data_IF_180026464718
#
_entry.id   IF_180026464718
#
_cell.length_a   1.000
_cell.length_b   1.000
_cell.length_c   1.000
_cell.angle_alpha   90.00
_cell.angle_beta   90.00
_cell.angle_gamma   90.00
#
_symmetry.space_group_name_H-M   'P 1'
#
loop_
_entity.id
_entity.type
_entity.pdbx_description
1 polymer ?
#
# COMPACT_ATOMS: atom_id res chain seq x y z
N UNK A 1 -19.87 23.84 18.62
CA UNK A 1 -20.71 23.41 17.40
C UNK A 1 -19.98 23.74 16.08
N UNK A 2 -19.49 25.19 16.03
CA UNK A 2 -19.11 25.44 15.01
C UNK A 2 -17.34 25.06 14.69
N UNK A 3 -16.71 24.76 15.72
CA UNK A 3 -15.11 23.64 15.47
C UNK A 3 -15.63 22.26 15.01
N UNK A 4 -17.03 21.39 15.51
CA UNK A 4 -17.04 20.36 14.73
C UNK A 4 -17.55 20.40 13.55
N UNK A 5 -18.55 21.44 13.15
CA UNK A 5 -19.09 21.82 11.71
C UNK A 5 -18.01 22.07 10.66
N UNK A 6 -16.88 22.65 11.00
CA UNK A 6 -15.86 23.26 10.28
C UNK A 6 -14.72 22.08 9.89
N UNK A 7 -15.02 21.03 11.17
CA UNK A 7 -14.02 19.82 10.83
C UNK A 7 -14.27 19.09 9.64
N UNK A 8 -16.16 18.72 9.86
CA UNK A 8 -16.63 17.63 9.46
C UNK A 8 -16.59 18.59 7.67
N UNK A 9 -16.65 19.52 7.07
CA UNK A 9 -16.81 20.58 6.12
C UNK A 9 -15.18 20.01 5.51
N UNK A 10 -14.30 20.28 5.98
CA UNK A 10 -12.86 19.97 5.77
C UNK A 10 -12.83 18.36 5.58
N UNK A 11 -13.15 16.75 6.09
CA UNK A 11 -12.97 15.82 5.87
C UNK A 11 -13.86 15.31 4.21
N UNK A 12 -15.28 16.18 4.35
CA UNK A 12 -15.92 15.87 3.36
C UNK A 12 -15.45 16.31 2.26
N UNK A 13 -14.88 17.89 1.87
CA UNK A 13 -14.24 18.28 1.25
C UNK A 13 -13.14 17.59 0.38
N UNK A 14 -12.16 16.90 1.31
CA UNK A 14 -11.02 16.23 1.22
C UNK A 14 -11.39 15.18 0.17
N UNK A 15 -12.49 14.44 0.86
CA UNK A 15 -12.50 12.98 0.29
C UNK A 15 -13.75 13.17 -1.34
N UNK A 16 -14.19 14.40 -1.60
CA UNK A 16 -15.13 14.70 -2.55
C UNK A 16 -13.78 15.40 -3.91
N UNK A 17 -12.73 15.65 -3.42
CA UNK A 17 -11.49 15.93 -3.93
C UNK A 17 -10.83 14.70 -4.41
N UNK A 18 -10.44 13.98 -3.51
CA UNK A 18 -10.52 12.44 -4.03
C UNK A 18 -10.94 11.72 -5.24
N UNK A 19 -12.45 12.03 -4.75
CA UNK A 19 -13.14 10.94 -5.72
C UNK A 19 -13.16 11.82 -6.90
N UNK A 20 -13.07 13.35 -7.09
CA UNK A 20 -13.04 14.10 -8.09
C UNK A 20 -11.77 13.71 -9.09
N UNK A 21 -10.71 13.55 -8.37
CA UNK A 21 -9.41 13.18 -8.99
C UNK A 21 -9.63 11.74 -9.19
N UNK A 22 -10.36 10.80 -8.92
CA UNK A 22 -10.40 9.50 -9.54
C UNK A 22 -11.40 9.28 -10.33
N UNK A 23 -12.56 10.53 -10.72
CA UNK A 23 -13.35 10.52 -11.69
C UNK A 23 -12.44 10.82 -12.51
N UNK A 24 -11.43 11.77 -12.61
CA UNK A 24 -10.89 13.06 -13.66
C UNK A 24 -9.62 12.30 -14.20
N UNK A 25 -9.19 11.05 -13.61
CA UNK A 25 -8.01 9.78 -13.92
C UNK A 25 -8.80 9.41 -14.46
N UNK A 26 -10.14 8.64 -14.69
CA UNK A 26 -11.06 7.97 -15.86
C UNK A 26 -11.16 8.31 -17.22
N UNK A 27 -11.04 9.89 -17.51
CA UNK A 27 -11.15 10.22 -18.28
C UNK A 27 -9.89 10.19 -19.71
N UNK A 28 -10.24 8.62 -20.58
CA UNK A 28 -9.33 8.98 -21.45
C UNK A 28 -9.50 9.91 -23.14
N UNK A 29 -8.52 10.44 -23.80
CA UNK A 29 -8.56 11.16 -24.58
C UNK A 29 -7.63 10.52 -25.63
N UNK A 30 -8.12 11.10 -26.71
CA UNK A 30 -7.74 10.26 -28.22
C UNK A 30 -6.98 11.74 -28.69
N UNK A 31 -5.20 11.52 -28.78
CA UNK A 31 -4.98 12.75 -30.02
C UNK A 31 -4.41 11.80 -30.92
N UNK A 32 -4.99 12.02 -32.09
CA UNK A 32 -4.74 10.87 -33.37
C UNK A 32 -4.57 9.80 -32.96
N UNK A 33 -3.07 9.30 -33.39
CA UNK A 33 -3.16 7.28 -32.95
C UNK A 33 -2.65 7.33 -31.69
N UNK A 34 -2.56 8.27 -30.81
CA UNK A 34 -2.25 7.95 -29.08
C UNK A 34 -3.28 7.95 -28.59
N UNK A 35 -3.73 7.07 -27.50
CA UNK A 35 -4.63 6.70 -26.65
C UNK A 35 -4.14 7.67 -25.51
N UNK A 36 -4.34 8.12 -25.18
CA UNK A 36 -3.86 8.99 -23.96
C UNK A 36 -4.87 8.94 -22.57
N UNK A 37 -4.26 8.06 -21.48
CA UNK A 37 -5.14 8.00 -19.90
C UNK A 37 -4.04 8.72 -19.08
N UNK A 38 -4.72 8.91 -18.27
CA UNK A 38 -3.60 9.34 -16.65
C UNK A 38 -3.64 7.59 -15.89
N UNK A 39 -2.84 7.91 -15.68
CA UNK A 39 -2.80 6.49 -13.98
C UNK A 39 -3.09 6.70 -13.02
N UNK A 40 -4.30 5.96 -12.88
CA UNK A 40 -5.44 6.70 -11.74
C UNK A 40 -4.32 6.53 -10.65
N UNK A 41 -3.25 5.25 -10.47
CA UNK A 41 -2.64 5.07 -8.94
C UNK A 41 -1.26 6.34 -8.96
N UNK A 42 -1.12 6.91 -10.00
CA UNK A 42 0.05 7.98 -10.12
C UNK A 42 -1.16 8.78 -10.06
N UNK A 43 -1.96 9.39 -10.43
CA UNK A 43 -2.68 10.52 -9.82
C UNK A 43 -2.88 10.89 -8.46
N UNK A 44 -3.28 9.81 -7.98
CA UNK A 44 -3.71 9.99 -6.88
C UNK A 44 -1.99 10.33 -5.73
N UNK A 45 -1.03 9.04 -6.19
CA UNK A 45 -0.19 9.66 -5.08
C UNK A 45 0.45 10.90 -5.54
N UNK A 46 0.23 11.81 -6.48
CA UNK A 46 0.81 13.07 -6.91
C UNK A 46 -0.34 14.25 -5.69
N UNK A 47 -1.44 13.44 -5.75
CA UNK A 47 -2.81 14.79 -5.17
C UNK A 47 -1.99 14.43 -3.70
N UNK A 48 -1.76 13.40 -3.77
CA UNK A 48 -1.57 13.14 -2.01
C UNK A 48 0.22 13.87 -1.37
N UNK A 49 1.15 13.61 -2.34
CA UNK A 49 2.54 14.52 -2.37
C UNK A 49 2.13 15.90 -2.60
N UNK A 50 1.24 16.25 -3.19
CA UNK A 50 0.90 17.51 -3.41
C UNK A 50 -0.03 18.75 -2.11
N UNK A 51 -0.81 17.39 -1.43
CA UNK A 51 -1.69 18.04 -0.19
C UNK A 51 -0.99 17.89 1.31
N UNK A 52 -0.10 16.49 1.15
CA UNK A 52 1.09 16.94 2.14
C UNK A 52 1.59 17.54 2.77
N UNK A 53 2.40 18.56 1.52
CA UNK A 53 3.18 19.47 1.15
C UNK A 53 2.77 20.37 1.38
N UNK A 54 1.91 21.05 0.82
CA UNK A 54 1.09 22.72 0.74
C UNK A 54 0.03 22.92 2.58
N UNK A 55 -0.66 21.57 2.58
CA UNK A 55 -1.38 21.70 3.76
C UNK A 55 -1.04 21.46 4.99
N UNK A 56 -0.84 22.99 5.72
CA UNK A 56 -0.27 23.01 7.36
C UNK A 56 -1.15 21.81 8.20
N UNK A 57 -1.60 21.24 7.74
CA UNK A 57 -3.26 20.50 8.63
C UNK A 57 -3.16 19.28 8.39
N UNK A 58 -2.17 18.44 7.35
CA UNK A 58 -1.94 17.60 6.49
C UNK A 58 -2.45 16.22 7.77
N UNK A 59 -1.59 15.61 8.29
CA UNK A 59 -1.51 14.93 9.70
C UNK A 59 -2.61 14.65 10.58
N UNK A 60 -3.28 15.97 11.02
CA UNK A 60 -4.92 15.97 11.56
C UNK A 60 -5.60 15.25 10.82
N UNK A 61 -5.47 15.92 9.35
CA UNK A 61 -6.82 14.92 7.90
C UNK A 61 -6.28 13.78 7.63
N UNK A 62 -5.24 13.06 7.83
CA UNK A 62 -4.55 12.07 7.83
C UNK A 62 -5.34 11.32 8.30
N UNK A 63 -4.70 11.33 9.92
CA UNK A 63 -5.63 10.40 10.92
C UNK A 63 -6.89 10.07 11.13
N UNK A 64 -7.51 11.08 10.57
CA UNK A 64 -9.27 11.22 10.13
C UNK A 64 -9.77 10.39 9.43
N UNK A 65 -8.98 10.62 8.10
CA UNK A 65 -8.92 9.88 7.13
C UNK A 65 -8.90 8.13 7.15
N UNK A 66 -7.82 8.28 7.86
CA UNK A 66 -7.67 6.85 8.22
C UNK A 66 -8.43 5.98 8.83
N UNK A 67 -9.42 6.11 9.94
CA UNK A 67 -10.62 6.06 10.50
C UNK A 67 -11.42 5.97 9.56
N UNK A 68 -11.99 6.65 8.68
CA UNK A 68 -12.81 6.38 7.74
C UNK A 68 -12.64 5.33 6.46
N UNK A 69 -11.36 5.29 5.92
CA UNK A 69 -10.96 4.68 5.19
C UNK A 69 -10.74 2.89 5.55
N UNK A 70 -10.57 2.88 7.04
CA UNK A 70 -10.69 1.16 7.47
C UNK A 70 -11.69 0.28 7.05
N UNK A 71 -12.61 0.98 7.23
CA UNK A 71 -14.11 -0.46 6.46
C UNK A 71 -14.08 -0.63 5.46
N UNK A 72 -13.43 0.86 4.51
CA UNK A 72 -13.73 0.74 2.72
C UNK A 72 -12.62 -0.26 2.76
N UNK A 73 -11.17 -0.31 3.18
CA UNK A 73 -9.98 -1.26 2.88
C UNK A 73 -10.48 -2.71 3.42
N UNK A 74 -11.14 -2.83 3.88
CA UNK A 74 -12.29 -4.16 4.47
C UNK A 74 -13.15 -4.31 3.47
N UNK A 75 -13.88 -3.78 3.31
CA UNK A 75 -14.96 -4.23 1.89
C UNK A 75 -13.78 -4.41 0.65
N UNK A 76 -12.75 -3.87 0.08
CA UNK A 76 -11.73 -3.94 -0.57
C UNK A 76 -11.06 -5.41 -0.68
N UNK A 77 -10.96 -5.42 0.34
CA UNK A 77 -10.26 -7.25 0.76
C UNK A 77 -10.74 -8.15 0.41
N UNK A 78 -11.82 -8.01 0.91
CA UNK A 78 -12.99 -9.50 0.95
C UNK A 78 -13.73 -9.26 -0.65
N UNK A 79 -14.21 -8.35 -1.08
CA UNK A 79 -14.19 -8.15 -2.22
C UNK A 79 -13.14 -8.72 -3.26
N UNK A 80 -11.37 -8.46 -2.82
CA UNK A 80 -10.85 -9.53 -3.75
C UNK A 80 -10.30 -10.03 -3.66
N UNK A 81 -10.65 -10.88 -2.26
CA UNK A 81 -10.71 -12.47 -2.08
C UNK A 81 -12.06 -12.96 -2.40
N UNK A 82 -13.04 -12.67 -2.85
CA UNK A 82 -13.97 -13.29 -3.41
C UNK A 82 -13.89 -13.20 -4.96
N UNK A 83 -12.91 -12.82 -5.44
CA UNK A 83 -12.77 -12.69 -6.78
C UNK A 83 -11.74 -14.13 -7.15
N UNK A 84 -11.19 -14.73 -7.00
CA UNK A 84 -10.23 -15.57 -6.16
C UNK A 84 -10.92 -16.76 -6.67
N UNK A 85 -10.23 -17.15 -7.88
CA UNK A 85 -11.01 -18.65 -8.30
C UNK A 85 -10.50 -19.32 -7.37
N UNK A 86 -10.48 -20.19 -6.72
CA UNK A 86 -9.95 -21.90 -5.82
C UNK A 86 -10.01 -22.83 -7.23
N UNK A 87 -10.43 -22.96 -8.45
CA UNK A 87 -10.07 -23.81 -9.15
C UNK A 87 -8.55 -23.70 -9.73
N UNK A 88 -8.17 -22.74 -9.39
CA UNK A 88 -7.12 -22.29 -10.25
C UNK A 88 -5.96 -23.60 -9.21
N UNK A 89 -5.84 -23.57 -8.39
CA UNK A 89 -5.26 -24.55 -7.61
C UNK A 89 -5.40 -25.77 -7.60
N UNK A 90 -6.48 -26.30 -8.64
CA UNK A 90 -6.68 -27.70 -9.23
C UNK A 90 -5.47 -27.97 -10.48
N UNK A 91 -4.88 -26.68 -11.02
CA UNK A 91 -3.91 -26.87 -12.05
C UNK A 91 -2.48 -26.87 -11.51
N UNK A 92 -1.62 -27.76 -11.81
CA UNK A 92 -0.44 -28.34 -10.94
C UNK A 92 0.22 -26.89 -12.20
N UNK A 93 0.01 -27.09 -12.91
CA UNK A 93 0.75 -26.10 -14.02
C UNK A 93 0.87 -24.30 -13.33
N UNK A 94 -0.15 -24.07 -12.93
CA UNK A 94 -0.30 -22.65 -12.53
C UNK A 94 0.16 -22.73 -11.55
N UNK A 95 0.08 -23.66 -10.40
CA UNK A 95 0.05 -23.67 -9.23
C UNK A 95 1.99 -23.43 -9.35
N UNK A 96 2.60 -24.51 -10.20
CA UNK A 96 3.95 -24.36 -10.30
C UNK A 96 4.79 -22.91 -10.22
N UNK A 97 3.68 -22.27 -11.48
CA UNK A 97 3.99 -20.57 -11.88
C UNK A 97 4.19 -20.05 -10.67
N UNK A 98 2.94 -20.01 -9.78
CA UNK A 98 2.72 -19.12 -8.58
C UNK A 98 3.68 -19.18 -7.69
N UNK A 99 4.26 -20.67 -7.50
CA UNK A 99 4.70 -21.08 -6.39
C UNK A 99 6.57 -20.09 -6.95
N UNK A 100 6.72 -20.84 -8.14
CA UNK A 100 7.94 -20.01 -8.75
C UNK A 100 8.07 -18.45 -8.80
N UNK A 101 7.00 -17.80 -9.55
CA UNK A 101 7.45 -16.26 -9.05
C UNK A 101 6.78 -16.16 -7.37
N UNK A 102 6.37 -16.49 -6.78
CA UNK A 102 6.51 -16.03 -5.15
C UNK A 102 7.57 -16.22 -4.74
N UNK A 103 8.51 -17.49 -5.12
CA UNK A 103 9.98 -17.26 -5.04
C UNK A 103 11.04 -16.59 -5.30
N UNK A 104 11.03 -16.45 -6.91
CA UNK A 104 11.82 -15.17 -7.20
C UNK A 104 11.71 -13.85 -7.13
N UNK A 105 9.87 -13.74 -6.86
CA UNK A 105 9.97 -12.82 -6.19
C UNK A 105 10.49 -12.04 -4.68
N UNK A 106 10.40 -12.66 -4.12
CA UNK A 106 10.72 -12.65 -2.31
C UNK A 106 12.59 -12.81 -2.60
N UNK A 107 12.83 -13.72 -3.49
CA UNK A 107 14.19 -13.13 -3.72
C UNK A 107 14.64 -12.13 -4.26
N UNK A 108 14.31 -11.48 -5.09
CA UNK A 108 14.70 -10.45 -5.40
C UNK A 108 14.28 -9.10 -4.52
N UNK A 109 13.36 -8.91 -3.86
CA UNK A 109 13.02 -8.40 -2.87
C UNK A 109 14.32 -8.35 -1.82
N UNK A 110 14.31 -8.81 -1.17
CA UNK A 110 15.25 -9.82 0.11
C UNK A 110 16.65 -9.52 -1.01
N UNK A 111 17.26 -9.71 -2.17
CA UNK A 111 18.68 -9.45 -2.30
C UNK A 111 18.50 -7.98 -3.22
N UNK A 112 17.61 -7.06 -3.79
CA UNK A 112 17.57 -5.54 -3.61
C UNK A 112 17.66 -4.67 -2.64
N UNK A 113 17.02 -5.00 -1.19
CA UNK A 113 16.85 -4.16 0.11
C UNK A 113 18.55 -4.52 0.37
N UNK A 114 18.94 -6.34 0.48
CA UNK A 114 20.12 -5.86 1.02
C UNK A 114 21.38 -5.46 0.29
N UNK A 115 21.14 -4.85 -0.84
CA UNK A 115 22.12 -4.65 -1.85
C UNK A 115 22.09 -2.95 -1.71
N UNK A 116 20.95 -2.64 -1.72
CA UNK A 116 20.69 -0.85 -1.46
C UNK A 116 21.00 -0.50 -0.33
N UNK A 117 21.05 -1.14 0.79
CA UNK A 117 21.19 -0.99 2.28
C UNK A 117 22.55 -0.92 2.52
N UNK A 118 23.19 -1.73 1.40
CA UNK A 118 24.90 -1.74 2.14
C UNK A 118 25.26 -0.81 0.47
N UNK A 119 24.82 -0.71 0.13
CA UNK A 119 25.42 0.70 -1.01
C UNK A 119 24.92 2.31 -0.26
N UNK A 120 23.84 2.40 0.39
CA UNK A 120 23.57 3.76 1.64
C UNK A 120 24.59 3.32 2.57
N UNK A 121 25.15 2.58 2.72
CA UNK A 121 25.83 2.17 4.11
C UNK A 121 25.06 2.18 5.04
N UNK A 122 23.38 1.75 5.39
CA UNK A 122 22.83 1.54 6.31
C UNK A 122 22.99 0.53 7.40
N UNK A 123 22.64 0.99 8.68
CA UNK A 123 22.56 0.00 9.69
C UNK A 123 22.45 -1.36 9.15
N UNK A 124 23.34 -2.12 10.18
CA UNK A 124 23.38 -3.75 9.81
C UNK A 124 21.67 -4.24 10.22
N UNK A 125 20.72 -3.59 10.95
CA UNK A 125 19.37 -4.58 11.01
C UNK A 125 18.56 -3.74 9.99
N UNK A 126 18.95 -2.75 9.32
CA UNK A 126 18.34 -2.44 7.80
C UNK A 126 18.54 -3.50 6.70
N UNK A 127 20.00 -3.56 6.51
CA UNK A 127 19.90 -4.55 5.48
C UNK A 127 19.67 -5.88 5.77
N UNK A 128 19.06 -6.42 6.93
CA UNK A 128 19.20 -7.93 7.08
C UNK A 128 17.92 -8.15 7.26
N UNK A 129 16.61 -6.93 7.54
CA UNK A 129 15.59 -7.37 7.73
C UNK A 129 14.40 -6.36 7.47
N UNK A 130 14.92 -5.28 6.56
CA UNK A 130 14.02 -4.77 5.31
C UNK A 130 13.38 -5.40 4.36
N UNK A 131 14.68 -6.54 3.67
CA UNK A 131 13.91 -7.26 2.47
C UNK A 131 12.87 -8.22 2.94
N UNK A 132 13.13 -8.75 4.42
CA UNK A 132 11.75 -9.33 5.10
C UNK A 132 10.64 -8.86 5.10
N UNK A 133 10.59 -7.56 5.87
CA UNK A 133 9.14 -6.56 6.04
C UNK A 133 9.07 -6.17 4.82
N UNK A 134 9.34 -6.00 3.57
CA UNK A 134 9.05 -5.97 2.21
C UNK A 134 8.01 -7.23 1.45
N UNK A 135 8.15 -7.99 2.16
CA UNK A 135 7.51 -9.31 1.36
C UNK A 135 6.02 -8.99 1.58
N UNK A 136 5.48 -8.15 2.58
CA UNK A 136 3.50 -8.37 2.84
C UNK A 136 3.40 -7.52 1.30
N UNK A 137 2.27 -7.64 0.50
CA UNK A 137 1.93 -6.93 -0.86
C UNK A 137 0.50 -7.11 -1.11
N UNK A 138 -0.25 -6.31 -1.25
CA UNK A 138 -1.87 -6.62 -1.49
C UNK A 138 -2.61 -5.27 -2.05
N UNK A 139 -2.79 -4.14 -1.86
CA UNK A 139 -3.58 -3.34 -2.78
C UNK A 139 -3.27 -2.94 -3.76
N UNK A 140 -2.14 -2.36 -3.95
CA UNK A 140 -1.61 -2.01 -5.25
C UNK A 140 -1.15 -2.96 -6.29
N UNK A 141 -1.07 -4.38 -6.11
CA UNK A 141 -0.92 -5.81 -6.79
C UNK A 141 -2.34 -5.88 -7.27
N UNK A 142 -3.12 -6.24 -6.08
CA UNK A 142 -4.79 -6.37 -6.66
C UNK A 142 -5.46 -5.00 -7.71
N UNK A 143 -4.83 -3.91 -7.61
CA UNK A 143 -5.08 -3.00 -8.39
C UNK A 143 -4.51 -3.36 -9.81
N UNK A 144 -3.39 -3.50 -9.73
CA UNK A 144 -2.59 -3.86 -11.18
C UNK A 144 -3.00 -5.83 -11.87
N UNK A 145 -3.51 -6.40 -11.18
CA UNK A 145 -3.98 -7.17 -11.41
C UNK A 145 -5.66 -7.33 -11.89
N UNK A 146 -5.93 -6.64 -11.68
CA UNK A 146 -7.62 -5.82 -12.62
C UNK A 146 -7.34 -5.78 -13.83
N UNK A 147 -6.51 -4.34 -13.78
CA UNK A 147 -5.89 -3.89 -14.82
C UNK A 147 -5.14 -4.85 -16.21
N UNK A 148 -4.61 -5.73 -15.52
CA UNK A 148 -3.82 -6.91 -16.42
C UNK A 148 -5.06 -7.70 -17.01
N UNK A 149 -6.20 -7.85 -16.45
CA UNK A 149 -6.99 -9.13 -16.62
C UNK A 149 -7.99 -8.62 -17.98
N UNK A 150 -7.73 -7.43 -18.33
CA UNK A 150 -8.30 -6.84 -19.63
C UNK A 150 -6.86 -6.94 -20.95
N UNK A 151 -5.81 -7.84 -20.80
CA UNK A 151 -5.37 -8.12 -21.34
C UNK A 151 -5.54 -9.27 -22.47
N UNK A 152 -5.37 -9.95 -23.37
CA UNK A 152 -5.27 -11.45 -24.12
C UNK A 152 -5.34 -12.21 -22.91
N UNK A 153 -4.36 -12.67 -22.34
CA UNK A 153 -3.68 -13.60 -21.12
C UNK A 153 -3.57 -13.25 -20.05
N UNK A 154 -4.51 -12.11 -19.70
CA UNK A 154 -4.43 -11.49 -18.44
C UNK A 154 -5.56 -11.98 -17.26
N UNK A 155 -5.99 -13.10 -17.83
CA UNK A 155 -7.05 -13.86 -16.39
C UNK A 155 -5.26 -15.01 -16.06
N UNK A 156 -5.04 -15.39 -16.85
CA UNK A 156 -3.51 -15.85 -16.11
C UNK A 156 -2.66 -14.91 -14.85
N UNK A 157 -2.38 -14.22 -15.55
CA UNK A 157 -1.12 -13.02 -14.81
C UNK A 157 -2.06 -13.00 -13.65
N UNK A 158 -3.13 -12.44 -13.67
CA UNK A 158 -4.80 -11.97 -12.57
C UNK A 158 -4.41 -13.37 -11.08
N UNK A 159 -4.35 -14.01 -11.94
CA UNK A 159 -4.48 -15.51 -11.52
C UNK A 159 -3.32 -15.90 -10.18
N UNK A 160 -2.40 -15.33 -11.01
CA UNK A 160 -1.34 -15.57 -10.40
C UNK A 160 -0.66 -14.82 -9.41
N UNK A 161 -1.07 -13.82 -9.40
CA UNK A 161 -0.83 -12.48 -8.69
C UNK A 161 -1.75 -12.66 -7.53
N UNK A 162 -2.80 -13.04 -7.52
CA UNK A 162 -3.92 -13.37 -6.52
C UNK A 162 -3.53 -13.98 -5.56
N UNK A 163 -3.26 -15.22 -6.26
CA UNK A 163 -2.35 -16.54 -5.49
C UNK A 163 -1.63 -16.10 -4.70
N UNK A 164 -0.60 -15.36 -5.43
CA UNK A 164 0.51 -14.70 -4.83
C UNK A 164 0.83 -13.79 -3.46
N UNK A 165 -0.92 -12.93 -3.88
CA UNK A 165 -1.12 -11.59 -2.58
C UNK A 165 -1.70 -12.84 -1.55
N UNK A 166 -2.53 -14.25 -1.88
CA UNK A 166 -3.32 -14.69 -0.69
C UNK A 166 -2.13 -15.00 -0.01
N UNK A 167 -0.82 -16.24 -0.06
CA UNK A 167 0.17 -16.44 0.45
C UNK A 167 0.86 -15.31 1.27
N UNK A 168 1.38 -14.05 0.99
CA UNK A 168 1.86 -13.10 1.19
C UNK A 168 0.86 -12.19 2.25
N UNK A 169 -0.11 -12.08 2.10
CA UNK A 169 -0.91 -11.51 3.17
C UNK A 169 -1.24 -12.50 4.62
N UNK A 170 -1.38 -14.18 3.96
CA UNK A 170 -0.99 -15.25 5.66
C UNK A 170 0.11 -15.07 6.34
N UNK A 171 1.00 -15.48 5.19
CA UNK A 171 2.86 -15.34 5.61
C UNK A 171 3.15 -13.94 6.52
N UNK A 172 2.80 -12.46 5.53
CA UNK A 172 4.06 -11.52 5.22
C UNK A 172 3.78 -10.83 6.94
N UNK A 173 2.25 -10.52 7.81
CA UNK A 173 2.49 -9.90 8.86
C UNK A 173 3.14 -10.59 9.65
N UNK A 174 3.04 -12.04 9.64
CA UNK A 174 4.10 -13.05 10.73
C UNK A 174 5.40 -12.73 10.67
N UNK A 175 6.10 -13.05 9.58
CA UNK A 175 7.07 -12.80 8.70
C UNK A 175 7.65 -11.00 9.33
N UNK A 176 6.75 -10.59 9.12
CA UNK A 176 6.84 -8.76 9.22
C UNK A 176 7.23 -8.93 10.51
N UNK A 177 6.24 -8.76 11.84
CA UNK A 177 6.46 -9.17 13.39
C UNK A 177 7.63 -10.00 13.41
N UNK A 178 8.04 -10.72 12.80
CA UNK A 178 9.09 -11.62 13.33
C UNK A 178 10.39 -10.75 13.45
N UNK A 179 10.68 -10.31 11.94
CA UNK A 179 11.59 -9.88 11.68
C UNK A 179 11.83 -8.43 12.19
N UNK A 180 10.73 -7.55 12.87
CA UNK A 180 11.21 -5.81 13.57
C UNK A 180 11.42 -6.46 14.59
N UNK A 181 10.57 -8.16 15.84
CA UNK A 181 11.13 -8.47 16.67
C UNK A 181 12.89 -8.56 16.83
N UNK A 182 13.17 -9.79 15.81
CA UNK A 182 14.56 -9.72 16.05
C UNK A 182 15.42 -8.42 15.43
N UNK A 183 14.79 -7.27 14.87
CA UNK A 183 15.53 -6.32 14.30
C UNK A 183 15.93 -5.20 15.99
N UNK A 184 14.66 -5.54 16.96
CA UNK A 184 14.64 -5.10 18.54
C UNK A 184 13.69 -3.62 18.21
N UNK A 185 13.15 -3.52 16.77
CA UNK A 185 12.12 -1.94 16.60
C UNK A 185 10.97 -2.17 17.62
N UNK A 186 10.90 -3.62 17.93
CA UNK A 186 9.40 -4.37 18.58
C UNK A 186 9.51 -4.49 19.70
N UNK A 187 9.56 -3.97 20.80
CA UNK A 187 10.05 -4.28 22.40
C UNK A 187 8.19 -4.85 22.73
N UNK A 188 8.55 -5.92 23.46
CA UNK A 188 7.49 -6.88 24.12
C UNK A 188 5.98 -6.27 24.90
N UNK A 189 6.23 -4.69 25.54
CA UNK A 189 5.54 -4.24 26.09
C UNK A 189 4.48 -3.44 25.12
N UNK A 190 4.93 -3.67 23.65
CA UNK A 190 4.08 -3.25 21.92
C UNK A 190 3.48 -1.98 22.45
N UNK A 191 3.80 -0.74 22.32
CA UNK A 191 3.08 0.92 21.87
C UNK A 191 4.09 1.28 21.94
N UNK A 192 4.91 1.51 20.71
CA UNK A 192 5.24 2.90 20.51
C UNK A 192 4.59 3.29 18.90
N UNK A 193 3.91 4.09 19.06
CA UNK A 193 3.27 4.54 17.87
C UNK A 193 4.29 5.70 17.64
N UNK A 194 5.03 5.58 17.01
CA UNK A 194 6.49 6.16 16.56
C UNK A 194 5.71 7.46 15.89
N UNK A 195 5.04 7.86 15.97
CA UNK A 195 4.25 9.01 15.34
C UNK A 195 4.02 10.10 16.79
N UNK A 196 4.11 9.30 17.81
CA UNK A 196 3.94 10.13 18.88
C UNK A 196 5.30 10.18 19.93
N UNK A 197 6.42 9.76 19.41
CA UNK A 197 7.67 9.31 20.02
C UNK A 197 8.84 10.65 19.36
N UNK A 198 8.23 11.00 17.90
CA UNK A 198 8.65 12.13 17.79
C UNK A 198 7.95 13.02 17.42
N UNK A 199 7.14 13.47 18.32
CA UNK A 199 6.29 14.60 18.82
C UNK A 199 7.84 15.90 19.12
N UNK A 200 8.24 16.77 18.96
CA UNK A 200 9.22 17.94 19.70
C UNK A 200 8.20 18.01 20.21
N UNK A 201 8.65 17.99 21.84
CA UNK A 201 7.66 18.97 22.92
C UNK A 201 8.41 20.37 22.76
N UNK A 202 7.38 21.39 21.65
CA UNK A 202 7.61 22.37 21.89
C UNK A 202 7.12 23.19 23.23
N UNK A 203 8.21 24.02 23.79
CA UNK A 203 7.97 24.33 25.25
C UNK A 203 7.16 25.67 25.17
N UNK A 204 5.86 25.41 25.38
CA UNK A 204 5.03 26.61 25.21
C UNK A 204 5.22 27.25 26.71
N UNK A 205 6.00 28.44 25.88
CA UNK A 205 6.23 29.56 26.71
C UNK A 205 5.12 30.53 27.36
N UNK A 206 4.11 30.39 28.39
CA UNK A 206 2.92 31.07 28.12
C UNK A 206 3.52 32.16 28.91
N UNK A 207 4.10 33.53 27.99
CA UNK A 207 3.63 34.97 28.79
C UNK A 207 2.90 35.91 28.00
#
# INVERSE_FOLDING_TARGET
LGDVYKRQKRMSLSVAFVLLTVGLSMVTFDIGPIHCGFSLLLVCMMTGTVFCNICPTSDELMDRLDRWVSPVSILFFVLSGAELDLNILSDPLVLLIGVVYIAFRSLGKISGAFVSGRATRCSRNIQKYLGITLLPQAGVALGMAAEAAELSDGHMVRNVVLFSVLVYELAGPTLTKLALTAAGEITPEGRTNARMANKPEFPVSLD
#
